data_IF_001373036057
#
_entry.id   IF_001373036057
#
_cell.length_a   1.000
_cell.length_b   1.000
_cell.length_c   1.000
_cell.angle_alpha   90.00
_cell.angle_beta   90.00
_cell.angle_gamma   90.00
#
_symmetry.space_group_name_H-M   'P 1'
#
loop_
_entity.id
_entity.type
_entity.pdbx_description
1 polymer ?
#
# COMPACT_ATOMS: atom_id res chain seq x y z
N UNK A 1 -12.14 17.87 35.35
CA UNK A 1 -13.23 17.81 34.48
C UNK A 1 -13.02 17.04 32.94
N UNK A 2 -13.42 16.87 32.55
CA UNK A 2 -13.37 15.76 31.38
C UNK A 2 -13.53 17.05 29.91
N UNK A 3 -12.18 17.26 29.25
CA UNK A 3 -12.42 17.24 27.80
C UNK A 3 -13.20 15.77 26.97
N UNK A 4 -13.99 15.71 26.63
CA UNK A 4 -14.06 14.94 25.86
C UNK A 4 -13.98 14.71 23.94
N UNK A 5 -12.76 14.31 23.46
CA UNK A 5 -11.89 14.69 22.81
C UNK A 5 -13.36 13.77 21.74
N UNK A 6 -14.51 14.48 21.35
CA UNK A 6 -14.72 13.98 20.25
C UNK A 6 -13.84 13.44 18.77
N UNK A 7 -14.53 12.03 19.14
CA UNK A 7 -13.82 11.67 16.99
C UNK A 7 -14.03 12.87 16.01
N UNK A 8 -13.18 12.85 15.47
CA UNK A 8 -12.81 13.20 14.09
C UNK A 8 -13.67 12.57 13.21
N UNK A 9 -14.43 13.83 12.54
CA UNK A 9 -15.80 12.96 11.33
C UNK A 9 -15.19 12.05 10.52
N UNK A 10 -16.40 11.45 10.04
CA UNK A 10 -16.03 10.17 8.93
C UNK A 10 -15.86 11.34 7.76
N UNK A 11 -14.63 11.77 7.11
CA UNK A 11 -14.71 12.72 5.82
C UNK A 11 -14.76 11.78 4.91
N UNK A 12 -15.53 11.57 3.67
CA UNK A 12 -15.93 11.25 2.78
C UNK A 12 -15.44 11.62 1.55
N UNK A 13 -14.57 11.17 0.93
CA UNK A 13 -13.50 11.35 -0.17
C UNK A 13 -14.79 12.60 -1.13
N UNK A 14 -14.38 13.87 -1.24
CA UNK A 14 -15.03 14.66 -2.37
C UNK A 14 -14.94 14.11 -3.44
N UNK A 15 -15.38 14.94 -4.62
CA UNK A 15 -15.25 14.81 -6.36
C UNK A 15 -13.40 15.31 -6.27
N UNK A 16 -13.09 16.49 -5.84
CA UNK A 16 -11.90 17.17 -5.54
C UNK A 16 -11.07 16.26 -5.44
N UNK A 17 -11.23 15.89 -4.01
CA UNK A 17 -10.17 14.49 -3.66
C UNK A 17 -9.86 13.27 -4.65
N UNK A 18 -10.90 12.66 -5.09
CA UNK A 18 -10.61 11.98 -6.24
C UNK A 18 -10.36 12.41 -7.24
N UNK A 19 -10.73 13.71 -8.30
CA UNK A 19 -9.31 14.13 -8.77
C UNK A 19 -8.51 14.44 -8.57
N UNK A 20 -7.65 15.02 -7.08
CA UNK A 20 -6.59 15.20 -6.89
C UNK A 20 -5.93 13.36 -6.56
N UNK A 21 -6.19 12.11 -6.34
CA UNK A 21 -5.42 10.97 -6.07
C UNK A 21 -5.28 11.01 -7.63
N UNK A 22 -6.30 11.07 -8.73
CA UNK A 22 -6.27 10.25 -9.77
C UNK A 22 -5.35 10.56 -10.65
N UNK A 23 -4.97 12.41 -10.35
CA UNK A 23 -3.98 13.14 -11.38
C UNK A 23 -2.76 12.79 -10.91
N UNK A 24 -2.66 13.07 -9.31
CA UNK A 24 -1.21 12.03 -8.61
C UNK A 24 -0.90 11.11 -9.33
N UNK A 25 -1.87 10.10 -9.26
CA UNK A 25 -1.74 8.41 -9.45
C UNK A 25 -0.92 8.39 -10.80
N UNK A 26 -1.41 9.12 -11.76
CA UNK A 26 -1.21 9.44 -13.67
C UNK A 26 0.86 9.75 -13.34
N UNK A 27 0.92 10.63 -12.61
CA UNK A 27 2.64 10.66 -12.55
C UNK A 27 2.96 9.28 -11.89
N UNK A 28 2.79 8.70 -11.54
CA UNK A 28 3.44 7.45 -10.98
C UNK A 28 3.82 6.51 -12.06
N UNK A 29 2.43 6.46 -13.05
CA UNK A 29 2.31 5.69 -14.01
C UNK A 29 3.02 5.77 -15.09
N UNK A 30 3.89 7.04 -15.17
CA UNK A 30 4.73 7.16 -15.91
C UNK A 30 5.93 6.44 -15.91
N UNK A 31 6.73 5.62 -14.62
CA UNK A 31 7.58 5.18 -14.19
C UNK A 31 7.43 3.49 -14.58
N UNK A 32 8.16 2.57 -15.04
CA UNK A 32 7.52 1.00 -14.68
C UNK A 32 7.00 0.84 -13.31
N UNK A 33 6.06 -0.15 -13.48
CA UNK A 33 5.00 -0.54 -12.09
C UNK A 33 6.48 -1.60 -10.95
N UNK A 34 7.39 -2.20 -11.64
CA UNK A 34 8.58 -2.69 -11.23
C UNK A 34 9.31 -1.85 -10.35
N UNK A 35 10.11 -0.57 -11.18
CA UNK A 35 10.46 0.18 -10.55
C UNK A 35 9.98 1.02 -9.41
N UNK A 36 8.69 1.42 -9.32
CA UNK A 36 7.48 1.90 -8.29
C UNK A 36 7.77 1.01 -6.98
N UNK A 37 7.53 -0.78 -7.36
CA UNK A 37 7.07 -1.42 -6.85
C UNK A 37 8.27 -1.89 -5.94
N UNK A 38 9.27 -1.60 -6.43
CA UNK A 38 10.72 -2.02 -6.03
C UNK A 38 10.94 -0.41 -4.74
N UNK A 39 10.90 0.75 -4.89
CA UNK A 39 11.16 1.87 -4.35
C UNK A 39 9.97 1.72 -3.15
N UNK A 40 8.64 1.15 -3.35
CA UNK A 40 7.68 1.38 -2.30
C UNK A 40 8.38 0.27 -1.65
N UNK A 41 8.40 -0.96 -1.73
CA UNK A 41 9.21 -1.83 -0.61
C UNK A 41 10.51 -1.47 0.19
N UNK A 42 11.68 -0.72 -0.61
CA UNK A 42 12.60 -0.45 -0.12
C UNK A 42 12.11 0.59 1.13
N UNK A 43 10.88 1.49 0.79
CA UNK A 43 10.71 2.60 2.18
C UNK A 43 9.69 2.04 3.36
N UNK A 44 9.50 0.59 2.88
CA UNK A 44 8.22 -0.45 3.52
C UNK A 44 9.28 -0.57 4.87
N UNK A 45 10.36 -1.66 4.08
CA UNK A 45 11.70 -2.30 5.12
C UNK A 45 12.54 -1.18 5.57
N UNK A 46 12.46 -0.08 5.39
CA UNK A 46 12.95 1.35 6.22
C UNK A 46 12.61 1.56 7.24
N UNK A 47 11.20 1.15 7.56
CA UNK A 47 10.41 1.32 8.51
C UNK A 47 10.06 0.34 9.60
N UNK A 48 10.41 -0.88 9.09
CA UNK A 48 9.97 -2.01 9.59
C UNK A 48 10.28 -3.35 9.46
N UNK A 49 10.74 -3.88 10.28
CA UNK A 49 11.39 -5.11 10.05
C UNK A 49 10.28 -5.92 9.45
N UNK A 50 9.50 -6.34 8.15
CA UNK A 50 8.30 -7.12 8.18
C UNK A 50 8.78 -7.62 6.93
N UNK A 51 10.08 -7.90 6.35
CA UNK A 51 10.78 -8.68 5.22
C UNK A 51 9.96 -10.10 5.14
N UNK A 52 10.03 -10.44 6.38
CA UNK A 52 10.02 -12.15 6.74
C UNK A 52 8.62 -12.24 6.50
N UNK A 53 7.34 -11.10 6.15
CA UNK A 53 5.99 -11.98 5.95
C UNK A 53 6.44 -11.75 4.44
N UNK A 54 7.34 -11.81 3.82
CA UNK A 54 7.10 -11.98 2.29
C UNK A 54 7.87 -13.26 2.01
N UNK A 55 7.38 -14.21 0.91
CA UNK A 55 8.21 -15.42 0.53
C UNK A 55 9.86 -15.30 0.29
N UNK A 56 10.13 -13.99 -0.58
CA UNK A 56 11.43 -13.79 -0.95
C UNK A 56 12.09 -12.95 0.25
N UNK A 57 11.22 -12.55 1.40
CA UNK A 57 12.12 -12.46 2.06
C UNK A 57 12.68 -13.19 2.90
N UNK A 58 12.03 -14.50 2.86
CA UNK A 58 12.86 -15.86 3.24
C UNK A 58 13.52 -16.59 2.82
N UNK A 59 14.14 -16.25 1.72
CA UNK A 59 14.97 -16.45 0.79
C UNK A 59 16.65 -16.57 1.80
N UNK A 60 17.04 -17.27 1.39
CA UNK A 60 18.88 -17.71 2.15
C UNK A 60 19.43 -16.41 1.37
N UNK A 61 20.04 -15.50 1.57
CA UNK A 61 21.32 -14.18 1.65
C UNK A 61 19.81 -13.25 0.95
N UNK A 62 18.51 -13.37 1.43
CA UNK A 62 18.07 -12.23 1.90
C UNK A 62 18.81 -11.03 2.11
N UNK A 63 19.32 -10.07 1.09
CA UNK A 63 19.61 -8.52 1.14
C UNK A 63 18.66 -7.67 1.77
N UNK A 64 18.40 -7.01 3.39
CA UNK A 64 16.85 -6.17 3.75
C UNK A 64 17.80 -4.48 3.37
N UNK A 65 18.90 -4.64 2.91
CA UNK A 65 19.49 -3.46 2.64
C UNK A 65 18.55 -2.60 1.47
N UNK A 66 18.18 -1.10 1.86
CA UNK A 66 17.44 0.00 1.16
C UNK A 66 17.80 -0.52 -0.58
N UNK A 67 19.01 -0.54 -0.78
CA UNK A 67 19.33 -0.57 -2.29
C UNK A 67 19.01 -2.00 -3.13
N UNK A 68 19.34 -2.87 -2.04
CA UNK A 68 19.37 -4.38 -2.67
C UNK A 68 17.48 -4.71 -2.72
N UNK A 69 16.77 -3.91 -1.88
CA UNK A 69 15.63 -4.14 -1.51
C UNK A 69 14.87 -3.60 -2.88
N UNK A 70 15.09 -2.63 -3.14
CA UNK A 70 14.78 -1.88 -4.33
C UNK A 70 14.97 -2.35 -5.87
N UNK A 71 16.32 -2.81 -6.11
CA UNK A 71 16.77 -3.69 -7.06
C UNK A 71 16.43 -5.40 -7.66
N UNK A 72 16.07 -5.67 -5.93
CA UNK A 72 16.03 -7.52 -6.03
C UNK A 72 14.49 -7.35 -7.01
N UNK A 73 14.41 -8.63 -8.02
CA UNK A 73 13.81 -8.81 -9.31
C UNK A 73 12.69 -9.48 -8.58
N UNK A 74 12.52 -10.37 -7.40
CA UNK A 74 11.22 -10.67 -6.61
C UNK A 74 10.39 -9.73 -6.02
N UNK A 75 11.31 -8.59 -5.25
CA UNK A 75 10.65 -7.37 -4.91
C UNK A 75 9.91 -6.52 -6.23
N UNK A 76 10.70 -6.48 -6.87
CA UNK A 76 9.87 -5.92 -8.13
C UNK A 76 8.53 -6.38 -8.49
N UNK A 77 8.76 -7.69 -8.83
CA UNK A 77 7.95 -8.96 -9.37
C UNK A 77 6.35 -8.29 -8.88
N UNK A 78 6.77 -8.91 -7.03
CA UNK A 78 5.51 -8.46 -6.34
C UNK A 78 5.18 -7.34 -5.86
N UNK A 79 6.29 -5.94 -5.75
CA UNK A 79 5.55 -4.67 -5.70
C UNK A 79 4.81 -4.15 -7.00
N UNK A 80 5.35 -4.65 -8.15
CA UNK A 80 4.36 -4.10 -9.03
C UNK A 80 3.15 -4.74 -9.31
N UNK A 81 2.98 -5.85 -8.45
CA UNK A 81 1.36 -6.18 -8.36
C UNK A 81 0.50 -5.70 -7.29
N UNK A 82 1.54 -5.34 -6.42
CA UNK A 82 0.59 -4.35 -5.33
C UNK A 82 0.72 -2.72 -5.83
N UNK A 83 1.20 -2.27 -6.82
CA UNK A 83 0.99 -1.29 -7.37
C UNK A 83 -0.06 -1.46 -8.05
N UNK A 84 0.04 -2.37 -9.15
CA UNK A 84 -0.80 -2.65 -10.20
C UNK A 84 -2.64 -2.73 -9.16
N UNK A 85 -2.89 -2.89 -8.13
CA UNK A 85 -3.43 -3.39 -7.25
C UNK A 85 -4.21 -1.71 -6.62
N UNK A 86 -3.42 -1.27 -5.91
CA UNK A 86 -3.47 0.45 -5.62
C UNK A 86 -4.17 1.00 -7.33
N UNK A 87 -3.40 0.91 -8.43
CA UNK A 87 -3.83 1.80 -9.42
C UNK A 87 -5.04 1.34 -9.87
N UNK A 88 -6.12 -0.03 -9.76
CA UNK A 88 -7.15 -0.47 -9.98
C UNK A 88 -8.07 0.21 -8.58
N UNK A 89 -7.59 0.54 -7.69
CA UNK A 89 -8.46 1.14 -6.25
C UNK A 89 -8.77 2.52 -7.08
N UNK A 90 -7.82 3.27 -7.25
CA UNK A 90 -7.59 4.52 -7.64
C UNK A 90 -8.62 4.94 -8.77
N UNK A 91 -8.75 4.07 -9.91
CA UNK A 91 -9.70 3.89 -11.07
C UNK A 91 -10.94 4.20 -10.32
N UNK A 92 -11.00 3.35 -9.45
CA UNK A 92 -12.72 2.67 -9.38
C UNK A 92 -13.06 3.47 -7.52
N UNK A 93 -12.17 4.82 -7.90
CA UNK A 93 -13.18 5.71 -6.59
C UNK A 93 -14.04 6.34 -6.83
N UNK A 94 -14.72 6.51 -8.08
CA UNK A 94 -16.12 7.16 -8.76
C UNK A 94 -17.04 5.95 -8.64
N UNK A 95 -16.54 4.89 -8.31
CA UNK A 95 -17.84 3.31 -8.26
C UNK A 95 -17.56 2.92 -6.67
N UNK A 96 -17.79 3.23 -5.43
CA UNK A 96 -17.55 2.81 -4.60
C UNK A 96 -17.89 1.88 -3.85
N UNK A 97 -18.88 1.70 -4.23
CA UNK A 97 -20.11 0.52 -4.63
C UNK A 97 -19.88 -0.94 -4.46
N UNK A 98 -18.87 -0.83 -5.72
CA UNK A 98 -18.05 -1.84 -6.42
C UNK A 98 -16.67 -1.89 -5.61
N UNK A 99 -16.08 -0.81 -5.39
CA UNK A 99 -14.77 -0.87 -4.33
C UNK A 99 -14.56 -1.11 -3.33
N UNK A 100 -15.85 -1.35 -2.46
CA UNK A 100 -15.78 -1.25 -1.07
C UNK A 100 -16.08 -2.72 -0.69
N UNK A 101 -16.45 -3.76 -1.22
CA UNK A 101 -16.31 -5.09 -1.23
C UNK A 101 -15.19 -5.64 -1.44
N UNK A 102 -14.59 -4.88 -2.55
CA UNK A 102 -12.79 -5.49 -2.93
C UNK A 102 -11.85 -5.14 -1.94
N UNK A 103 -12.52 -4.31 -1.68
CA UNK A 103 -11.35 -3.72 -0.38
C UNK A 103 -11.19 -5.12 1.16
N UNK A 104 -12.39 -4.88 1.40
CA UNK A 104 -13.08 -5.91 2.86
C UNK A 104 -12.49 -7.01 2.68
N UNK A 105 -12.43 -7.70 1.24
CA UNK A 105 -11.59 -8.85 0.64
C UNK A 105 -10.09 -9.09 0.91
N UNK A 106 -9.70 -7.54 0.51
CA UNK A 106 -8.49 -7.56 0.60
C UNK A 106 -7.65 -7.43 2.16
N UNK A 107 -8.42 -6.73 3.15
CA UNK A 107 -8.42 -6.11 4.14
C UNK A 107 -8.27 -7.53 4.94
N UNK A 108 -9.49 -8.29 4.92
CA UNK A 108 -9.58 -9.46 5.40
C UNK A 108 -8.28 -10.62 4.92
N UNK A 109 -7.73 -10.58 4.55
CA UNK A 109 -6.51 -11.26 3.55
C UNK A 109 -5.34 -10.90 4.21
N UNK A 110 -4.99 -9.27 4.35
CA UNK A 110 -4.15 -8.59 5.70
C UNK A 110 -4.28 -9.31 7.16
N UNK A 111 -5.13 -9.30 7.77
CA UNK A 111 -5.58 -9.66 9.09
C UNK A 111 -5.48 -11.59 8.97
N UNK A 112 -5.14 -12.14 7.74
CA UNK A 112 -4.94 -13.94 8.00
C UNK A 112 -2.95 -13.64 8.01
N UNK A 113 -2.42 -12.67 7.79
CA UNK A 113 -0.67 -12.48 8.09
C UNK A 113 -0.17 -11.73 9.53
N UNK A 114 -1.11 -11.31 9.80
CA UNK A 114 -0.67 -10.23 11.28
C UNK A 114 -1.13 -8.98 10.98
N UNK A 115 -1.51 -8.26 9.84
CA UNK A 115 -1.14 -7.27 9.57
C UNK A 115 -2.68 -6.73 10.32
N UNK A 116 -2.42 -5.49 10.89
CA UNK A 116 -3.15 -5.09 11.98
C UNK A 116 -3.03 -3.48 11.36
N UNK A 117 -4.59 -2.68 11.64
CA UNK A 117 -4.30 -1.44 11.71
C UNK A 117 -3.41 -0.69 12.69
N UNK A 118 -2.32 0.11 12.32
CA UNK A 118 -1.63 0.67 12.95
C UNK A 118 -2.10 1.73 13.81
N UNK A 119 -2.25 1.21 15.18
CA UNK A 119 -3.03 2.06 16.30
C UNK A 119 -2.09 3.40 16.51
N UNK A 120 -2.40 4.62 16.64
CA UNK A 120 -1.58 5.67 16.83
C UNK A 120 -1.17 5.42 18.33
N UNK A 121 -0.25 5.29 18.50
CA UNK A 121 0.63 5.43 20.32
C UNK A 121 0.91 7.20 20.07
#
# INVERSE_FOLDING_TARGET
>A
SASSRTAPASMSLTEEDVKLIQETWATVKTLPATTVGGLLFKHIFEQADVSTLFSFGRNEGFDPSPDAVAANPDVQAHGAKVVGTVGVAVSMLTKLDKLVPVLKDLGAKHGKYGVVAGLCA
#
